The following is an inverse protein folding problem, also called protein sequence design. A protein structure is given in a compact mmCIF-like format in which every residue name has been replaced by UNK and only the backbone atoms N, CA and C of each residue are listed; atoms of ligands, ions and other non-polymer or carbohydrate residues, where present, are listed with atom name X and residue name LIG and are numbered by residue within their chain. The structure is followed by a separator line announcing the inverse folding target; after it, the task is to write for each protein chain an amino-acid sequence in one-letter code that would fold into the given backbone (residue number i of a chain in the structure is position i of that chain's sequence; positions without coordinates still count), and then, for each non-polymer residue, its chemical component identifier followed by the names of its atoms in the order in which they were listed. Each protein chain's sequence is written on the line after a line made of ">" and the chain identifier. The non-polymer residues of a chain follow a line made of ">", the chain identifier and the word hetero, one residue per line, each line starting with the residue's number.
data_IF_981709797776
#
_entry.id   IF_981709797776
#
_cell.length_a   1.000
_cell.length_b   1.000
_cell.length_c   1.000
_cell.angle_alpha   90.00
_cell.angle_beta   90.00
_cell.angle_gamma   90.00
#
_symmetry.space_group_name_H-M   'P 1'
#
loop_
_entity.id
_entity.type
_entity.pdbx_description
1 polymer ?
#
# COMPACT_ATOMS: atom_id res chain seq x y z
N UNK A 1 22.30 -58.27 21.54
CA UNK A 1 23.25 -57.14 20.97
C UNK A 1 22.86 -56.30 19.36
N UNK A 2 23.02 -56.92 18.44
CA UNK A 2 22.60 -56.37 16.78
C UNK A 2 21.22 -56.15 17.01
N UNK A 3 19.97 -56.93 17.67
CA UNK A 3 18.96 -56.53 17.26
C UNK A 3 18.47 -55.37 18.25
N UNK A 4 19.14 -55.49 19.38
CA UNK A 4 18.66 -54.06 20.13
C UNK A 4 19.26 -52.86 19.26
N UNK A 5 20.26 -52.98 18.95
CA UNK A 5 20.81 -51.70 18.57
C UNK A 5 20.35 -50.96 17.65
N UNK A 6 20.38 -51.92 16.46
CA UNK A 6 18.87 -51.92 15.62
C UNK A 6 17.03 -50.86 15.90
N UNK A 7 16.77 -52.14 17.03
CA UNK A 7 15.49 -51.23 17.44
C UNK A 7 15.40 -49.83 18.38
N UNK A 8 16.85 -48.91 19.12
CA UNK A 8 17.08 -48.37 19.33
C UNK A 8 17.50 -46.93 18.42
N UNK A 9 17.78 -47.23 17.11
CA UNK A 9 17.95 -46.95 15.75
C UNK A 9 16.49 -46.46 15.31
N UNK A 10 16.09 -47.26 15.25
CA UNK A 10 14.51 -46.96 15.23
C UNK A 10 13.52 -46.36 15.39
N UNK A 11 13.60 -46.23 16.80
CA UNK A 11 13.28 -45.19 18.18
C UNK A 11 13.10 -44.12 17.40
N UNK A 12 14.95 -44.13 17.41
CA UNK A 12 15.23 -42.59 17.23
C UNK A 12 14.93 -42.17 16.22
N UNK A 13 14.83 -42.85 15.12
CA UNK A 13 14.52 -42.74 13.21
C UNK A 13 13.39 -41.53 13.55
N UNK A 14 12.27 -42.77 14.43
CA UNK A 14 10.64 -42.23 14.06
C UNK A 14 10.53 -40.82 15.54
N UNK A 15 11.31 -41.01 16.16
CA UNK A 15 11.43 -39.62 16.89
C UNK A 15 11.36 -38.47 16.09
N UNK A 16 12.76 -38.84 15.13
CA UNK A 16 13.39 -37.24 14.52
C UNK A 16 12.47 -36.99 13.54
N UNK A 17 11.69 -37.89 12.49
CA UNK A 17 10.61 -37.75 11.47
C UNK A 17 9.28 -37.26 11.87
N UNK A 18 8.90 -37.64 13.79
CA UNK A 18 7.92 -36.83 14.21
C UNK A 18 8.48 -35.61 14.54
N UNK A 19 9.37 -35.23 15.08
CA UNK A 19 9.91 -33.86 15.05
C UNK A 19 9.94 -32.52 13.66
N UNK A 20 10.29 -33.42 13.03
CA UNK A 20 10.28 -32.79 11.61
C UNK A 20 8.75 -32.89 11.18
N UNK A 21 8.12 -33.66 10.98
CA UNK A 21 6.46 -33.56 10.75
C UNK A 21 5.61 -32.60 11.27
N UNK A 22 6.21 -32.06 13.25
CA UNK A 22 5.99 -31.66 13.73
C UNK A 22 6.28 -30.51 13.45
N UNK A 23 7.30 -29.56 12.53
CA UNK A 23 8.11 -28.33 12.14
C UNK A 23 7.23 -28.14 10.88
N UNK A 24 7.46 -29.10 10.40
CA UNK A 24 6.67 -28.43 8.87
C UNK A 24 5.41 -28.20 9.07
N UNK A 25 4.35 -28.99 9.66
CA UNK A 25 3.29 -28.55 10.04
C UNK A 25 3.35 -26.90 10.59
N UNK A 26 3.47 -26.76 11.71
CA UNK A 26 3.84 -25.12 11.95
C UNK A 26 4.08 -24.37 11.17
N UNK A 27 5.39 -24.52 10.32
CA UNK A 27 5.64 -23.68 9.33
C UNK A 27 4.86 -23.48 8.29
N UNK A 28 4.07 -24.71 7.94
CA UNK A 28 2.48 -24.10 7.05
C UNK A 28 1.60 -23.82 7.51
N UNK A 29 0.92 -23.91 8.87
CA UNK A 29 0.12 -22.64 9.12
C UNK A 29 0.49 -21.62 9.48
N UNK A 30 1.73 -21.62 9.71
CA UNK A 30 2.23 -19.90 9.98
C UNK A 30 1.95 -19.38 8.17
N UNK A 31 2.46 -20.13 7.58
CA UNK A 31 2.39 -19.47 6.42
C UNK A 31 1.31 -18.91 6.12
N UNK A 32 0.27 -19.93 6.36
CA UNK A 32 -1.29 -19.79 5.50
C UNK A 32 -1.48 -18.47 6.55
N UNK A 33 -1.45 -18.63 7.50
CA UNK A 33 -2.11 -17.49 8.25
C UNK A 33 -1.46 -15.90 8.28
N UNK A 34 -0.22 -15.81 7.20
CA UNK A 34 0.44 -14.93 6.68
C UNK A 34 0.10 -14.86 5.45
N UNK A 35 -0.48 -15.62 4.66
CA UNK A 35 -1.24 -15.45 3.32
C UNK A 35 -2.62 -14.80 3.70
N UNK A 36 -3.42 -15.25 4.53
CA UNK A 36 -5.04 -14.84 4.74
C UNK A 36 -4.54 -13.17 5.53
N UNK A 37 -3.29 -12.80 6.29
CA UNK A 37 -3.08 -11.56 6.79
C UNK A 37 -3.09 -10.98 6.28
N UNK A 38 -2.02 -10.59 4.68
CA UNK A 38 -1.08 -9.99 3.83
C UNK A 38 -2.26 -9.87 2.94
N UNK A 39 -3.39 -10.99 2.80
CA UNK A 39 -4.49 -10.30 1.32
C UNK A 39 -5.47 -9.46 2.08
N UNK A 40 -5.83 -10.10 3.79
CA UNK A 40 -6.94 -8.66 4.04
C UNK A 40 -6.21 -7.68 4.16
N UNK A 41 -4.70 -7.34 4.65
CA UNK A 41 -4.39 -6.19 5.07
C UNK A 41 -4.24 -5.23 2.93
N UNK A 42 -4.40 -6.10 2.32
CA UNK A 42 -4.23 -5.55 1.15
C UNK A 42 -5.56 -4.96 1.07
N UNK A 43 -6.77 -5.76 1.05
CA UNK A 43 -7.69 -5.31 0.59
C UNK A 43 -8.00 -4.25 1.28
N UNK A 44 -7.76 -4.51 2.91
CA UNK A 44 -8.76 -3.27 3.64
C UNK A 44 -7.79 -2.20 2.97
N UNK A 45 -6.47 -1.46 2.71
CA UNK A 45 -6.07 -0.69 2.14
C UNK A 45 -6.35 -0.41 0.55
N UNK A 46 -6.68 -1.04 -0.18
CA UNK A 46 -7.39 -1.05 -1.57
C UNK A 46 -9.07 -0.58 -1.54
N UNK A 47 -9.17 -0.49 -0.08
CA UNK A 47 -10.64 -0.08 0.25
C UNK A 47 -10.67 1.33 1.23
N UNK A 48 -9.79 1.23 1.83
CA UNK A 48 -9.46 2.68 2.63
C UNK A 48 -8.52 3.39 1.71
N UNK A 49 -7.75 3.88 1.07
CA UNK A 49 -6.72 4.19 0.15
C UNK A 49 -7.52 5.89 -0.42
N UNK A 50 -8.81 5.59 -1.05
CA UNK A 50 -9.74 6.74 -1.61
C UNK A 50 -10.43 7.28 -0.46
N UNK A 51 -10.61 6.74 0.35
CA UNK A 51 -10.97 8.04 1.80
C UNK A 51 -9.71 8.76 2.41
N UNK A 52 -8.17 8.08 2.10
CA UNK A 52 -6.97 8.80 2.49
C UNK A 52 -7.13 9.78 1.67
N UNK A 53 -7.01 9.44 0.05
CA UNK A 53 -6.64 10.52 -0.48
C UNK A 53 -7.86 12.25 -0.75
N UNK A 54 -8.85 11.53 -0.33
CA UNK A 54 -10.23 12.57 0.07
C UNK A 54 -9.48 13.41 1.10
N UNK A 55 -9.14 13.28 2.19
CA UNK A 55 -8.31 13.91 3.38
C UNK A 55 -6.99 14.54 2.90
N UNK A 56 -6.54 14.52 2.16
CA UNK A 56 -5.41 14.94 1.54
C UNK A 56 -5.36 15.53 0.86
N UNK A 57 -6.47 15.54 -0.43
CA UNK A 57 -7.30 16.53 -1.09
C UNK A 57 -7.79 18.03 -0.36
N UNK A 58 -8.52 17.38 0.73
CA UNK A 58 -9.23 18.75 1.65
C UNK A 58 -8.33 19.25 2.41
N UNK A 59 -7.07 18.77 2.98
CA UNK A 59 -5.86 19.81 3.32
C UNK A 59 -5.49 20.47 2.19
N UNK A 60 -5.01 19.97 0.92
CA UNK A 60 -4.44 20.79 0.08
C UNK A 60 -5.44 21.77 -0.20
N UNK A 61 -6.87 21.39 -0.74
CA UNK A 61 -7.74 22.49 -0.57
C UNK A 61 -8.12 23.85 -0.08
N UNK A 62 -7.66 23.30 1.37
CA UNK A 62 -7.58 24.39 2.46
C UNK A 62 -6.19 25.01 2.40
N UNK A 63 -5.42 24.85 2.38
CA UNK A 63 -3.71 25.42 1.80
C UNK A 63 -4.03 26.61 0.51
N UNK A 64 -4.74 25.94 -0.78
CA UNK A 64 -4.96 27.00 -1.35
C UNK A 64 -5.59 27.72 -1.15
N UNK A 65 -6.59 27.62 -0.15
CA UNK A 65 -7.73 28.56 0.67
C UNK A 65 -6.66 29.81 1.25
N UNK A 66 -6.26 29.50 1.43
CA UNK A 66 -5.49 30.39 3.03
C UNK A 66 -4.05 31.10 1.81
N UNK A 67 -3.90 30.54 0.93
CA UNK A 67 -2.85 31.45 -0.13
C UNK A 67 -4.03 32.20 -0.95
N UNK A 68 -4.91 32.04 -1.49
CA UNK A 68 -6.02 33.28 -1.92
C UNK A 68 -6.59 34.08 -0.76
N UNK A 69 -6.54 33.86 0.56
CA UNK A 69 -6.65 34.79 1.95
C UNK A 69 -5.27 35.83 1.55
N UNK A 70 -4.48 35.19 1.91
CA UNK A 70 -2.55 35.97 1.51
C UNK A 70 -2.68 37.02 0.55
N UNK A 71 -3.90 36.60 -0.77
CA UNK A 71 -3.45 37.61 -2.08
C UNK A 71 -4.26 38.50 -2.00
N UNK A 72 -5.71 38.28 -1.01
CA UNK A 72 -6.22 39.26 -0.67
C UNK A 72 -6.55 40.14 0.04
N UNK A 73 -5.35 39.52 1.04
CA UNK A 73 -4.82 40.74 2.67
C UNK A 73 -3.63 41.49 1.71
N UNK A 74 -2.87 40.91 0.94
CA UNK A 74 -2.24 42.00 -0.31
C UNK A 74 -2.37 43.34 -0.78
N UNK A 75 -3.92 42.75 -1.55
CA UNK A 75 -4.89 43.55 -2.64
C UNK A 75 -5.34 44.87 -1.15
N UNK A 76 -5.81 44.19 -0.55
CA UNK A 76 -6.37 45.24 0.50
C UNK A 76 -5.42 46.25 1.44
N UNK A 77 -4.46 45.92 1.34
CA UNK A 77 -3.30 46.73 1.96
C UNK A 77 -2.70 47.60 0.69
N UNK A 78 -2.46 47.34 -0.48
CA UNK A 78 -2.44 48.15 -1.59
C UNK A 78 -3.57 49.39 -1.63
N UNK A 79 -4.64 48.68 -1.41
CA UNK A 79 -5.85 49.89 -1.97
C UNK A 79 -6.35 50.92 0.11
N UNK A 80 -5.07 50.58 0.82
CA UNK A 80 -5.20 51.20 2.06
C UNK A 80 -6.35 51.12 3.01
N UNK A 81 -7.02 49.80 2.64
CA UNK A 81 -8.11 49.00 3.78
C UNK A 81 -7.69 48.63 4.74
N UNK A 82 -6.20 48.48 5.19
CA UNK A 82 -5.60 47.83 6.32
C UNK A 82 -4.09 48.61 6.23
N UNK A 83 -3.96 48.73 7.41
CA UNK A 83 -1.85 48.91 8.13
C UNK A 83 -1.03 48.46 7.37
N UNK A 84 0.03 48.84 7.62
CA UNK A 84 1.07 47.95 7.10
C UNK A 84 0.98 47.31 7.87
N UNK A 85 0.98 47.52 9.44
CA UNK A 85 1.44 46.55 10.62
C UNK A 85 0.05 45.96 10.79
N UNK A 86 -1.21 45.66 10.54
CA UNK A 86 -1.89 44.38 10.40
C UNK A 86 -1.87 43.82 9.40
N UNK A 87 -1.37 44.40 8.36
CA UNK A 87 -1.08 43.11 7.16
C UNK A 87 -0.03 42.18 7.74
N UNK A 88 1.13 42.99 8.04
CA UNK A 88 2.21 41.95 8.37
C UNK A 88 1.70 41.29 9.47
N UNK A 89 1.53 41.24 10.24
CA UNK A 89 1.07 40.59 11.40
C UNK A 89 -0.01 39.25 10.70
N UNK A 90 -0.93 39.62 10.06
CA UNK A 90 -2.08 38.55 9.63
C UNK A 90 -1.60 37.66 8.22
N UNK A 91 -0.46 38.32 7.80
CA UNK A 91 0.19 37.69 6.92
C UNK A 91 1.22 36.58 7.24
N UNK A 92 1.92 36.70 8.31
CA UNK A 92 2.72 35.92 9.36
C UNK A 92 2.30 34.82 9.92
N UNK A 93 0.87 35.50 10.51
CA UNK A 93 -0.24 34.29 11.02
C UNK A 93 -0.25 33.13 10.14
N UNK A 94 -1.17 33.82 8.99
CA UNK A 94 -1.48 32.89 7.75
C UNK A 94 -0.38 32.12 6.66
N UNK A 95 1.00 32.60 7.01
CA UNK A 95 2.17 32.13 6.02
C UNK A 95 2.48 30.93 7.46
N UNK A 96 2.37 31.00 8.91
CA UNK A 96 2.86 29.67 9.64
C UNK A 96 1.75 28.43 9.62
N UNK A 97 0.43 28.96 9.51
CA UNK A 97 -0.82 28.11 9.45
C UNK A 97 -0.37 26.95 7.76
N UNK A 98 -0.25 28.19 6.46
CA UNK A 98 0.50 27.26 5.69
C UNK A 98 1.63 26.40 5.44
N UNK A 99 2.26 26.94 6.33
CA UNK A 99 3.91 26.15 6.30
C UNK A 99 3.66 24.53 7.07
N UNK A 100 2.96 25.22 8.41
CA UNK A 100 2.28 24.07 9.04
C UNK A 100 1.48 22.98 8.17
N UNK A 101 1.05 22.99 7.32
CA UNK A 101 -0.30 22.54 6.82
C UNK A 101 0.35 22.10 5.82
N UNK A 102 1.28 22.54 4.86
CA UNK A 102 1.91 22.07 3.93
C UNK A 102 3.10 21.21 4.16
N UNK A 103 3.58 21.24 5.61
CA UNK A 103 4.88 19.80 5.86
C UNK A 103 4.09 19.05 6.57
N UNK A 104 2.78 19.09 7.19
CA UNK A 104 2.27 17.69 7.36
C UNK A 104 1.21 17.04 6.41
N UNK A 105 1.11 17.67 5.52
CA UNK A 105 0.81 17.37 3.78
C UNK A 105 2.15 16.57 3.41
N UNK A 106 3.16 16.81 3.37
CA UNK A 106 4.22 16.34 2.76
C UNK A 106 4.34 14.89 3.92
N UNK A 107 4.70 14.94 5.09
CA UNK A 107 4.59 13.84 6.14
C UNK A 107 3.20 13.00 6.18
N UNK A 108 2.30 13.14 5.12
CA UNK A 108 1.32 12.46 5.34
C UNK A 108 1.13 12.01 3.57
N UNK A 109 1.91 12.26 2.84
CA UNK A 109 2.11 11.26 1.65
C UNK A 109 3.46 10.59 2.03
N UNK A 110 4.49 10.81 2.24
CA UNK A 110 5.41 10.09 2.40
C UNK A 110 5.21 8.76 3.03
N UNK A 111 4.06 8.67 4.18
CA UNK A 111 3.68 7.74 5.10
C UNK A 111 2.59 6.95 4.17
N UNK A 112 1.87 7.60 3.37
CA UNK A 112 0.95 6.34 2.52
C UNK A 112 1.86 5.73 1.39
N UNK A 113 2.78 6.82 0.88
CA UNK A 113 4.36 6.00 -0.21
C UNK A 113 4.98 4.67 0.41
N UNK A 114 4.94 5.06 1.53
CA UNK A 114 5.53 3.75 2.67
C UNK A 114 4.68 2.67 2.74
N UNK A 115 3.23 3.05 3.32
CA UNK A 115 2.27 2.33 3.90
C UNK A 115 2.02 1.30 2.62
N UNK A 116 1.67 1.70 1.52
CA UNK A 116 1.07 1.22 0.33
C UNK A 116 2.69 0.00 -0.34
N UNK A 117 3.46 0.53 -0.29
CA UNK A 117 4.96 0.08 -0.96
C UNK A 117 5.09 -1.58 0.01
N UNK A 118 4.96 -0.86 1.57
CA UNK A 118 4.72 -2.30 2.23
C UNK A 118 3.26 -3.13 2.10
N UNK A 119 2.47 -3.06 2.00
CA UNK A 119 0.89 -3.88 1.56
C UNK A 119 1.51 -4.45 0.42
N UNK A 120 1.51 -4.03 -0.86
CA UNK A 120 1.98 -4.45 -2.01
C UNK A 120 2.99 -5.71 -1.66
N UNK A 121 4.37 -5.23 -1.14
CA UNK A 121 5.45 -6.02 -0.96
C UNK A 121 4.93 -7.05 -0.28
N UNK A 122 4.00 -7.35 0.85
CA UNK A 122 3.62 -8.64 1.48
C UNK A 122 2.61 -9.21 0.99
N UNK A 123 1.81 -8.91 0.27
CA UNK A 123 0.54 -9.42 -0.78
C UNK A 123 1.44 -9.93 -2.40
N UNK A 124 2.58 -9.38 -2.35
CA UNK A 124 3.20 -10.00 -3.62
C UNK A 124 3.95 -11.07 -2.92
N UNK A 125 4.30 -11.36 -2.11
CA UNK A 125 4.68 -12.91 -0.83
C UNK A 125 3.72 -13.57 -0.67
N UNK A 126 2.39 -13.06 -0.38
CA UNK A 126 1.00 -13.88 -0.22
C UNK A 126 0.55 -14.58 -1.81
N UNK A 127 0.98 -14.20 -2.67
CA UNK A 127 0.70 -14.67 -4.19
C UNK A 127 1.27 -16.15 -4.11
N UNK A 128 0.14 -16.84 -4.16
CA UNK A 128 0.60 -18.74 -4.18
C UNK A 128 -0.34 -19.23 -5.75
N UNK A 129 0.38 -20.55 -5.99
CA UNK A 129 0.02 -21.07 -7.66
C UNK A 129 -0.92 -21.25 -7.67
N UNK A 130 -1.80 -21.96 -6.38
CA UNK A 130 -3.10 -21.94 -6.29
C UNK A 130 -4.22 -20.55 -6.36
N UNK A 131 -3.52 -19.68 -5.81
CA UNK A 131 -4.49 -18.63 -5.71
C UNK A 131 -4.50 -17.98 -7.68
N UNK A 132 -2.97 -17.62 -7.90
CA UNK A 132 -2.73 -16.71 -9.23
C UNK A 132 -3.35 -17.85 -10.23
N UNK A 133 -3.77 -19.11 -10.24
CA UNK A 133 -3.98 -20.17 -11.46
C UNK A 133 -5.73 -19.92 -12.08
N UNK A 134 -6.26 -18.86 -10.72
CA UNK A 134 -7.85 -18.79 -10.74
C UNK A 134 -8.17 -18.08 -11.72
N UNK A 135 -7.12 -16.92 -12.13
CA UNK A 135 -6.77 -16.06 -13.21
C UNK A 135 -6.08 -16.13 -14.41
N UNK A 136 -7.08 -15.65 -15.50
CA UNK A 136 -6.12 -15.75 -16.57
C UNK A 136 -5.67 -14.46 -16.45
N UNK A 137 -4.29 -14.24 -16.87
CA UNK A 137 -3.79 -13.13 -16.19
C UNK A 137 -3.75 -12.35 -17.90
N UNK A 138 -3.70 -13.01 -18.99
CA UNK A 138 -3.53 -12.36 -20.24
C UNK A 138 -5.14 -11.78 -20.25
N UNK A 139 -5.98 -12.62 -20.17
CA UNK A 139 -7.43 -12.18 -20.62
C UNK A 139 -7.67 -10.67 -19.68
N UNK A 140 -7.14 -10.80 -18.06
CA UNK A 140 -7.37 -9.92 -17.40
C UNK A 140 -6.62 -8.58 -17.60
N UNK A 141 -5.54 -8.75 -18.42
CA UNK A 141 -4.68 -7.83 -19.00
C UNK A 141 -5.43 -6.50 -20.28
N UNK A 142 -5.82 -7.42 -21.38
CA UNK A 142 -6.52 -7.79 -22.21
C UNK A 142 -8.10 -6.26 -21.49
N UNK A 143 -8.67 -6.89 -20.75
CA UNK A 143 -10.01 -6.07 -19.81
C UNK A 143 -9.50 -4.95 -19.21
N UNK A 144 -8.43 -4.86 -18.97
CA UNK A 144 -7.53 -2.89 -18.20
C UNK A 144 -7.53 -2.46 -19.33
N UNK A 145 -6.53 -3.38 -20.50
CA UNK A 145 -6.42 -1.94 -21.72
C UNK A 145 -7.88 -1.42 -22.32
N UNK A 146 -9.00 -2.71 -22.44
CA UNK A 146 -10.08 -2.32 -22.96
C UNK A 146 -10.83 -1.42 -22.12
N UNK A 147 -11.09 -1.82 -21.09
CA UNK A 147 -11.08 -0.42 -19.87
C UNK A 147 -10.82 0.55 -20.14
N UNK A 148 -9.59 1.44 -20.12
CA UNK A 148 -8.78 2.38 -20.31
C UNK A 148 -9.10 2.99 -21.86
N UNK A 149 -9.22 2.50 -22.85
CA UNK A 149 -9.56 2.85 -24.33
C UNK A 149 -10.83 3.03 -24.27
N UNK A 150 -11.75 2.68 -23.92
CA UNK A 150 -13.32 2.76 -23.60
C UNK A 150 -13.69 3.85 -22.34
N UNK A 151 -12.56 4.36 -21.71
CA UNK A 151 -12.62 5.55 -21.00
C UNK A 151 -13.52 5.45 -19.30
N UNK A 152 -13.61 3.86 -19.26
CA UNK A 152 -14.44 3.21 -17.92
C UNK A 152 -13.55 3.15 -16.84
N UNK A 153 -12.09 3.60 -16.87
CA UNK A 153 -10.99 3.91 -15.56
C UNK A 153 -10.03 5.32 -15.91
N UNK A 154 -10.04 5.77 -15.35
CA UNK A 154 -8.97 7.43 -14.71
C UNK A 154 -7.36 6.68 -15.37
N UNK A 155 -6.59 7.48 -15.44
CA UNK A 155 -5.07 6.56 -15.21
C UNK A 155 -4.47 6.48 -14.51
N UNK A 156 -5.11 6.94 -13.07
CA UNK A 156 -4.57 6.36 -11.84
C UNK A 156 -5.01 4.85 -11.49
N UNK A 157 -6.48 4.29 -11.75
CA UNK A 157 -6.65 3.19 -11.75
C UNK A 157 -6.27 2.41 -12.57
N UNK A 158 -5.85 2.79 -14.47
CA UNK A 158 -5.22 1.87 -15.29
C UNK A 158 -3.39 1.77 -14.53
N UNK A 159 -2.83 2.93 -14.05
CA UNK A 159 -1.81 2.29 -13.66
C UNK A 159 -1.48 1.77 -12.56
N UNK A 160 -2.49 2.13 -11.61
CA UNK A 160 -2.50 1.02 -10.22
C UNK A 160 -2.94 -0.83 -10.68
N UNK A 161 -3.95 -1.18 -11.40
CA UNK A 161 -3.89 -2.13 -11.93
C UNK A 161 -2.89 -2.99 -12.52
N UNK A 162 -2.33 -2.34 -13.82
CA UNK A 162 -1.09 -2.72 -14.37
C UNK A 162 0.22 -3.14 -13.44
N UNK A 163 -0.12 -2.37 -12.92
CA UNK A 163 1.36 -2.96 -11.53
C UNK A 163 0.66 -4.16 -10.54
N UNK A 164 -0.53 -3.85 -10.48
CA UNK A 164 -0.96 -5.09 -10.23
C UNK A 164 -0.63 -6.51 -10.84
N UNK A 165 -0.97 -6.52 -11.87
CA UNK A 165 -1.07 -7.38 -12.96
C UNK A 165 0.39 -7.78 -13.41
N UNK A 166 1.29 -7.11 -13.01
CA UNK A 166 2.67 -7.31 -13.36
C UNK A 166 3.08 -8.27 -12.01
N UNK A 167 2.76 -7.20 -10.81
CA UNK A 167 3.07 -8.05 -9.82
C UNK A 167 2.96 -9.43 -9.85
N UNK A 168 1.48 -10.03 -10.17
CA UNK A 168 1.03 -11.18 -10.55
C UNK A 168 1.51 -12.00 -11.38
N UNK A 169 1.96 -11.46 -12.62
CA UNK A 169 2.86 -11.92 -13.36
C UNK A 169 3.96 -12.18 -13.30
N UNK A 170 4.65 -11.86 -12.60
CA UNK A 170 6.30 -11.96 -11.97
C UNK A 170 6.05 -12.86 -10.97
N UNK A 171 5.33 -13.03 -10.06
CA UNK A 171 4.73 -14.04 -8.99
C UNK A 171 4.37 -15.17 -9.57
N UNK A 172 3.59 -15.59 -10.75
CA UNK A 172 3.20 -16.57 -11.16
C UNK A 172 4.29 -17.18 -11.85
N UNK A 173 5.65 -16.40 -13.11
CA UNK A 173 6.36 -16.87 -13.07
C UNK A 173 7.38 -17.47 -12.64
N UNK A 174 8.14 -16.83 -11.34
CA UNK A 174 8.48 -17.05 -10.19
C UNK A 174 8.10 -18.55 -9.46
N UNK A 175 6.63 -18.73 -9.75
CA UNK A 175 6.43 -19.61 -9.22
C UNK A 175 6.32 -20.84 -10.12
N UNK A 176 6.57 -20.88 -11.14
CA UNK A 176 6.27 -21.84 -12.49
C UNK A 176 7.95 -22.41 -12.39
N UNK A 177 8.85 -21.41 -12.50
CA UNK A 177 10.43 -22.25 -12.48
C UNK A 177 10.64 -22.82 -11.30
N UNK A 178 9.80 -22.90 -10.21
CA UNK A 178 9.81 -23.75 -9.27
C UNK A 178 9.45 -25.07 -9.06
#
# INVERSE_FOLDING_TARGET
>A
MSLDVAYLALGELENLLKQYDEKLKAIEEAWRAFVDSATKAKASWDADLPKVKIRVDQLRNVVDSLKKEMEVLLAKKELGLISERDYATLSEELQKKIDELEKRLGEFTEKIAEVEGRVRYLWARALTREYLSKFDLVELEKRIEDAKAAGKIDDETYAKMKQELAVMKSAWEFLNLL
#
